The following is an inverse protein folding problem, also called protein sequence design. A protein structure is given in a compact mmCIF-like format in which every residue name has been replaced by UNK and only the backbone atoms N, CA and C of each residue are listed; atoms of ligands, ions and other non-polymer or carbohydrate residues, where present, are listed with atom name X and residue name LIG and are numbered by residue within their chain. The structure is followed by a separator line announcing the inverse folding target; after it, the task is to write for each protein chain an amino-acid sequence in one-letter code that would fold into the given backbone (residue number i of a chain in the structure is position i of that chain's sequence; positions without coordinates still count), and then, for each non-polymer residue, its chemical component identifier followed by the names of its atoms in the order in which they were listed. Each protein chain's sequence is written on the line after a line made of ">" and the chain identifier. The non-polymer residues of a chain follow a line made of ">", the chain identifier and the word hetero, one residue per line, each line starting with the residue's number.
data_IF_258565059775
#
_entry.id   IF_258565059775
#
_cell.length_a   1.000
_cell.length_b   1.000
_cell.length_c   1.000
_cell.angle_alpha   90.00
_cell.angle_beta   90.00
_cell.angle_gamma   90.00
#
_symmetry.space_group_name_H-M   'P 1'
#
loop_
_entity.id
_entity.type
_entity.pdbx_description
1 polymer ?
#
# COMPACT_ATOMS: atom_id res chain seq x y z
N UNK A 1 1.70 -12.76 -32.64
CA UNK A 1 2.93 -12.16 -31.99
C UNK A 1 2.40 -10.84 -30.85
N UNK A 2 1.97 -11.15 -29.97
CA UNK A 2 1.62 -9.89 -29.31
C UNK A 2 2.75 -9.57 -28.55
N UNK A 3 3.66 -8.44 -28.45
CA UNK A 3 4.91 -8.25 -27.73
C UNK A 3 4.11 -7.86 -26.69
N UNK A 4 4.36 -8.26 -25.36
CA UNK A 4 4.16 -7.96 -24.01
C UNK A 4 5.36 -7.24 -23.69
N UNK A 5 5.06 -6.16 -23.57
CA UNK A 5 5.99 -5.17 -23.17
C UNK A 5 6.04 -5.16 -21.91
N UNK A 6 7.11 -5.21 -20.91
CA UNK A 6 7.19 -5.24 -19.84
C UNK A 6 6.79 -4.15 -19.02
N UNK A 7 5.83 -4.86 -17.77
CA UNK A 7 5.00 -4.18 -17.03
C UNK A 7 5.98 -3.44 -15.67
N UNK A 8 6.50 -2.97 -16.09
CA UNK A 8 7.45 -1.95 -15.09
C UNK A 8 6.95 -0.71 -14.57
N UNK A 9 5.58 -0.08 -15.08
CA UNK A 9 5.03 0.84 -15.15
C UNK A 9 3.90 0.62 -14.57
N UNK A 10 3.38 -0.78 -13.87
CA UNK A 10 1.66 -1.06 -12.78
C UNK A 10 1.95 -0.56 -11.00
N UNK A 11 3.52 -0.65 -10.59
CA UNK A 11 3.40 -0.59 -9.38
C UNK A 11 3.22 1.19 -8.71
N UNK A 12 3.48 1.96 -9.68
CA UNK A 12 3.06 3.74 -9.57
C UNK A 12 1.21 3.62 -9.18
N UNK A 13 0.81 3.09 -9.77
CA UNK A 13 -0.88 3.45 -10.32
C UNK A 13 -1.54 3.47 -8.70
N UNK A 14 -1.19 2.44 -7.52
CA UNK A 14 -1.78 2.68 -5.73
C UNK A 14 -1.15 4.32 -5.34
N UNK A 15 -0.12 4.22 -5.08
CA UNK A 15 0.35 5.26 -4.52
C UNK A 15 0.79 7.31 -5.29
N UNK A 16 -0.17 7.65 -6.45
CA UNK A 16 -0.05 8.72 -7.04
C UNK A 16 -1.35 8.85 -6.97
N UNK A 17 -2.35 8.45 -6.75
CA UNK A 17 -4.09 9.33 -6.60
C UNK A 17 -4.08 10.28 -5.36
N UNK A 18 -3.12 10.16 -4.45
CA UNK A 18 -3.48 11.41 -3.37
C UNK A 18 -3.14 12.88 -3.69
N UNK A 19 -2.31 13.59 -4.95
CA UNK A 19 -1.72 14.24 -4.91
C UNK A 19 -2.79 15.47 -5.65
N UNK A 20 -4.00 15.28 -5.08
CA UNK A 20 -4.90 16.64 -5.35
C UNK A 20 -5.97 16.83 -4.54
N UNK A 21 -6.11 17.06 -3.01
CA UNK A 21 -7.18 17.86 -1.61
C UNK A 21 -6.56 17.91 -0.28
N UNK A 22 -5.30 18.89 -0.80
CA UNK A 22 -5.09 19.57 0.45
C UNK A 22 -4.77 20.36 1.35
N UNK A 23 -5.85 20.88 0.91
CA UNK A 23 -6.39 22.87 0.96
C UNK A 23 -7.60 22.51 2.08
N UNK A 24 -8.37 22.09 1.58
CA UNK A 24 -9.72 22.56 3.13
C UNK A 24 -10.43 21.18 3.50
N UNK A 25 -10.02 20.33 4.41
CA UNK A 25 -10.29 19.98 5.13
C UNK A 25 -9.76 20.11 6.92
N UNK A 26 -8.53 20.31 6.56
CA UNK A 26 -7.53 20.44 7.83
C UNK A 26 -7.60 21.80 8.61
N UNK A 27 -8.65 22.74 8.04
CA UNK A 27 -8.59 24.39 8.27
C UNK A 27 -9.15 24.85 9.40
N UNK A 28 -10.23 23.42 10.33
CA UNK A 28 -10.60 23.88 11.23
C UNK A 28 -9.78 23.14 12.52
N UNK A 29 -8.99 23.86 12.87
CA UNK A 29 -8.99 23.53 14.76
C UNK A 29 -8.13 22.25 14.98
N UNK A 30 -7.54 21.37 14.22
CA UNK A 30 -7.30 20.29 14.36
C UNK A 30 -5.74 20.38 14.37
N UNK A 31 -4.72 20.52 16.06
CA UNK A 31 -3.51 20.27 15.77
C UNK A 31 -3.05 19.02 15.20
N UNK A 32 -1.98 18.92 14.08
CA UNK A 32 -1.45 17.60 14.16
C UNK A 32 0.17 17.73 14.39
N UNK A 33 0.54 16.98 15.23
CA UNK A 33 1.71 16.49 15.66
C UNK A 33 2.47 15.22 14.96
N UNK A 34 3.75 15.20 14.90
CA UNK A 34 4.64 14.15 14.50
C UNK A 34 5.73 14.20 15.64
N UNK A 35 5.59 12.69 16.45
CA UNK A 35 6.96 12.35 16.59
C UNK A 35 7.85 12.30 15.98
N UNK A 36 9.09 12.68 15.99
CA UNK A 36 9.95 11.90 15.28
C UNK A 36 10.92 10.74 16.21
N UNK A 37 9.99 9.90 15.11
CA UNK A 37 11.04 8.68 15.67
C UNK A 37 12.32 9.11 15.45
N UNK A 38 13.03 9.37 16.08
CA UNK A 38 14.72 9.74 15.82
C UNK A 38 15.65 8.55 15.18
N UNK A 39 15.07 7.44 15.52
CA UNK A 39 15.63 6.21 15.05
C UNK A 39 14.44 5.09 15.18
N UNK A 40 14.13 4.72 13.38
CA UNK A 40 12.93 3.83 13.14
C UNK A 40 13.64 2.73 13.34
N UNK A 41 15.18 2.27 13.69
CA UNK A 41 15.21 0.97 14.23
C UNK A 41 15.24 0.38 15.54
N UNK A 42 15.07 1.30 16.58
CA UNK A 42 14.69 1.47 17.45
C UNK A 42 13.16 1.53 17.90
N UNK A 43 12.48 1.94 17.31
CA UNK A 43 10.86 2.37 17.44
C UNK A 43 10.29 0.46 17.59
N UNK A 44 9.02 0.60 18.46
CA UNK A 44 8.72 -0.76 18.66
C UNK A 44 7.46 -0.50 18.31
N UNK A 45 6.46 -1.75 17.98
CA UNK A 45 5.11 -1.68 17.32
C UNK A 45 4.14 -0.59 17.37
N UNK A 46 3.89 -0.46 19.12
CA UNK A 46 2.80 0.62 19.81
C UNK A 46 3.74 2.11 19.79
N UNK A 47 5.08 2.32 19.16
CA UNK A 47 5.83 3.66 19.65
C UNK A 47 4.00 4.72 18.23
N UNK A 48 4.42 5.58 19.03
CA UNK A 48 2.86 6.69 17.88
C UNK A 48 3.90 7.37 17.18
N UNK A 49 3.96 7.69 15.61
CA UNK A 49 4.59 8.16 14.93
C UNK A 49 4.00 9.33 14.77
N UNK A 50 2.71 9.74 14.36
CA UNK A 50 1.70 10.58 14.41
C UNK A 50 0.41 10.65 15.10
N UNK A 51 -0.16 11.54 15.08
CA UNK A 51 -1.60 12.20 15.75
C UNK A 51 -2.12 13.22 15.44
N UNK A 52 -3.51 13.51 14.61
CA UNK A 52 -4.44 14.35 14.82
C UNK A 52 -4.88 14.41 16.21
N UNK A 53 -5.54 16.01 16.71
CA UNK A 53 -6.01 15.92 18.26
C UNK A 53 -6.65 17.72 17.80
N UNK A 54 -7.24 17.84 19.10
CA UNK A 54 -8.44 19.09 19.21
C UNK A 54 -8.99 18.47 20.31
N UNK A 55 -8.76 20.13 21.34
CA UNK A 55 -9.66 20.36 22.74
C UNK A 55 -10.93 19.87 22.49
N UNK A 56 -11.38 19.61 21.48
CA UNK A 56 -12.80 19.12 21.48
C UNK A 56 -13.00 17.23 21.55
N UNK A 57 -12.24 16.28 21.23
CA UNK A 57 -12.15 14.81 21.06
C UNK A 57 -12.02 14.75 22.13
N UNK A 58 -12.99 13.75 22.65
CA UNK A 58 -12.46 12.49 23.38
C UNK A 58 -11.20 11.60 23.51
N UNK A 59 -10.58 11.22 24.85
CA UNK A 59 -9.64 10.12 24.74
C UNK A 59 -9.48 9.18 23.68
N UNK A 60 -10.50 8.92 23.69
CA UNK A 60 -11.36 7.61 22.96
C UNK A 60 -10.73 8.16 21.44
N UNK A 61 -11.49 9.03 20.97
CA UNK A 61 -11.04 9.65 19.73
C UNK A 61 -9.25 9.85 19.74
N UNK A 62 -8.80 10.81 20.44
CA UNK A 62 -7.21 10.70 20.67
C UNK A 62 -6.31 10.00 20.01
N UNK A 63 -7.11 8.66 20.86
CA UNK A 63 -5.99 7.17 20.70
C UNK A 63 -7.01 6.89 18.87
N UNK A 64 -7.88 6.78 18.66
CA UNK A 64 -8.47 6.45 17.24
C UNK A 64 -7.32 7.17 16.27
N UNK A 65 -7.19 9.23 16.36
CA UNK A 65 -6.05 9.17 15.38
C UNK A 65 -4.74 9.32 15.64
N UNK A 66 -3.91 8.44 15.95
CA UNK A 66 -2.62 8.00 16.51
C UNK A 66 -2.35 7.17 15.40
N UNK A 67 -1.11 7.43 14.55
CA UNK A 67 -0.90 6.23 13.52
C UNK A 67 0.45 5.63 14.91
N UNK A 68 0.70 4.60 14.76
CA UNK A 68 1.37 3.57 15.81
C UNK A 68 2.59 3.46 14.16
N UNK A 69 3.16 2.24 15.13
CA UNK A 69 5.06 2.44 14.22
C UNK A 69 4.36 1.11 13.46
N UNK A 70 3.89 0.22 14.36
CA UNK A 70 2.98 -1.34 13.15
C UNK A 70 2.19 -0.42 12.03
N UNK A 71 1.33 0.12 12.18
CA UNK A 71 0.89 1.17 10.92
C UNK A 71 1.58 1.31 10.07
N UNK A 72 2.79 1.78 10.55
CA UNK A 72 3.37 2.85 9.50
C UNK A 72 4.55 2.12 8.62
N UNK A 73 5.41 1.27 9.59
CA UNK A 73 6.75 0.70 9.25
C UNK A 73 6.31 -0.36 7.98
N UNK A 74 5.26 -1.01 7.88
CA UNK A 74 5.11 -2.00 7.09
C UNK A 74 4.77 -1.33 5.74
N UNK A 75 3.84 -0.04 5.28
CA UNK A 75 3.60 -0.05 4.21
C UNK A 75 4.67 1.27 4.05
N UNK A 76 5.82 1.75 4.66
CA UNK A 76 6.85 2.54 4.77
C UNK A 76 7.89 1.57 3.89
N UNK A 77 8.07 0.75 4.78
CA UNK A 77 9.21 -0.56 3.89
C UNK A 77 8.94 -1.20 2.78
N UNK A 78 7.91 -1.79 2.60
CA UNK A 78 7.63 -1.96 1.07
C UNK A 78 7.75 -0.87 0.25
N UNK A 79 6.96 0.16 0.76
CA UNK A 79 7.46 1.63 -0.05
C UNK A 79 8.96 1.54 -1.00
N UNK A 80 10.06 1.64 -0.04
CA UNK A 80 10.79 1.93 -0.05
C UNK A 80 11.81 1.04 -1.04
N UNK A 81 11.74 -0.41 -0.53
CA UNK A 81 12.25 -1.30 -1.21
C UNK A 81 11.65 -1.19 -2.98
N UNK A 82 10.49 -0.80 -3.09
CA UNK A 82 9.66 -1.00 -4.68
C UNK A 82 10.56 0.02 -5.51
N UNK A 83 10.86 1.33 -4.77
CA UNK A 83 11.47 2.36 -5.10
C UNK A 83 13.10 2.57 -5.76
N UNK A 84 13.14 1.23 -4.89
CA UNK A 84 14.80 0.81 -4.88
C UNK A 84 15.77 1.56 -4.07
N UNK A 85 15.29 2.25 -2.48
CA UNK A 85 15.85 3.05 -1.75
C UNK A 85 16.37 2.63 -0.79
N UNK A 86 17.61 2.97 -0.32
CA UNK A 86 18.32 2.14 0.67
C UNK A 86 18.39 3.33 1.56
N UNK A 87 18.07 3.03 2.69
CA UNK A 87 17.90 4.44 4.00
C UNK A 87 19.14 4.57 4.32
N UNK A 88 20.66 3.74 4.12
CA UNK A 88 21.49 3.74 4.83
C UNK A 88 22.23 4.54 3.79
N UNK A 89 22.45 4.46 2.94
CA UNK A 89 23.01 5.26 1.93
C UNK A 89 22.04 6.54 1.81
N UNK A 90 23.20 7.32 2.58
CA UNK A 90 23.28 9.03 2.27
C UNK A 90 22.61 9.99 1.24
N UNK A 91 22.80 9.42 -0.03
CA UNK A 91 22.05 9.79 -1.29
C UNK A 91 20.88 9.77 -1.07
N UNK A 92 20.50 8.62 -0.40
CA UNK A 92 18.69 8.72 -0.73
C UNK A 92 18.44 8.87 0.62
N UNK A 93 18.78 9.21 1.58
CA UNK A 93 18.21 9.68 2.73
C UNK A 93 17.15 10.68 2.95
N UNK A 94 17.52 12.12 1.74
CA UNK A 94 16.43 13.19 1.77
C UNK A 94 14.92 12.34 1.00
N UNK A 95 15.20 11.91 0.31
CA UNK A 95 14.11 10.48 -0.23
C UNK A 95 13.43 9.84 0.17
N UNK A 96 13.80 9.26 1.20
CA UNK A 96 13.24 8.31 2.54
C UNK A 96 12.68 9.17 3.37
N UNK A 97 13.28 10.30 4.08
CA UNK A 97 12.48 11.22 4.91
C UNK A 97 11.19 11.62 3.99
N UNK A 98 11.06 12.21 2.95
CA UNK A 98 10.19 12.88 2.29
C UNK A 98 9.24 11.64 2.14
N UNK A 99 9.38 10.15 1.66
CA UNK A 99 8.56 9.41 1.93
C UNK A 99 7.78 8.99 3.25
N UNK A 100 8.62 9.07 4.54
CA UNK A 100 8.08 8.62 5.50
C UNK A 100 6.67 9.69 5.86
N UNK A 101 7.66 10.97 5.47
CA UNK A 101 6.39 11.90 5.68
C UNK A 101 5.34 12.05 5.31
N UNK A 102 5.33 11.54 3.88
CA UNK A 102 4.05 11.49 2.69
C UNK A 102 3.18 10.22 3.59
N UNK A 103 3.79 8.51 4.28
CA UNK A 103 2.83 8.10 4.26
C UNK A 103 2.53 8.11 6.08
N UNK A 104 3.04 9.00 6.43
CA UNK A 104 2.79 9.38 8.01
C UNK A 104 1.00 10.33 7.31
N UNK A 105 1.29 11.40 6.72
CA UNK A 105 0.35 12.16 6.16
C UNK A 105 -0.91 11.30 5.66
N UNK A 106 -0.63 10.70 4.60
CA UNK A 106 -1.48 9.75 4.20
C UNK A 106 -2.12 8.94 5.46
N UNK A 107 -1.56 8.14 6.23
CA UNK A 107 -2.42 7.38 7.40
C UNK A 107 -3.13 8.49 7.82
N UNK A 108 -2.85 9.65 8.50
CA UNK A 108 -3.20 10.49 9.22
C UNK A 108 -5.17 11.09 8.76
N UNK A 109 -4.26 11.24 7.25
CA UNK A 109 -5.70 11.90 6.36
C UNK A 109 -6.62 10.53 6.55
N UNK A 110 -6.21 9.39 6.20
CA UNK A 110 -7.00 8.01 6.43
C UNK A 110 -8.03 7.76 7.43
N UNK A 111 -7.42 7.79 8.49
CA UNK A 111 -7.95 7.87 9.48
C UNK A 111 -8.94 9.07 10.04
N UNK A 112 -8.80 10.23 9.70
CA UNK A 112 -9.86 11.29 9.53
C UNK A 112 -10.94 11.32 8.14
N UNK A 113 -10.76 10.77 7.19
CA UNK A 113 -11.81 10.59 6.05
C UNK A 113 -12.06 9.68 6.75
N UNK A 114 -11.66 8.25 6.97
CA UNK A 114 -12.65 7.19 7.43
C UNK A 114 -13.82 7.77 8.61
N UNK A 115 -13.35 8.55 9.71
CA UNK A 115 -14.11 8.94 10.48
C UNK A 115 -15.19 9.37 9.79
N UNK A 116 -14.78 10.43 9.24
CA UNK A 116 -15.93 10.87 8.39
C UNK A 116 -16.91 10.50 7.75
N UNK A 117 -16.42 9.40 6.86
CA UNK A 117 -17.33 8.81 6.07
C UNK A 117 -18.19 7.98 7.30
N UNK A 118 -18.00 7.53 8.42
CA UNK A 118 -18.42 6.54 9.32
C UNK A 118 -19.40 7.81 9.65
N UNK A 119 -19.36 9.13 10.09
CA UNK A 119 -20.33 9.86 10.72
C UNK A 119 -21.53 10.33 9.69
N UNK A 120 -20.93 10.30 8.16
CA UNK A 120 -21.95 10.54 7.11
C UNK A 120 -22.45 9.43 6.61
N UNK A 121 -22.51 8.11 7.21
CA UNK A 121 -22.99 7.28 6.88
C UNK A 121 -22.79 6.25 5.41
N UNK A 122 -21.53 6.48 5.10
CA UNK A 122 -20.91 6.54 4.06
C UNK A 122 -19.86 5.27 4.47
N UNK A 123 -19.52 4.93 5.14
CA UNK A 123 -18.60 4.15 5.66
C UNK A 123 -18.89 2.28 5.23
N UNK A 124 -19.53 2.13 4.59
CA UNK A 124 -19.75 1.00 4.07
C UNK A 124 -20.26 1.10 2.52
N UNK A 125 -19.68 -0.11 1.90
CA UNK A 125 -19.51 -0.33 0.27
C UNK A 125 -21.16 -1.19 -0.12
N UNK A 126 -21.79 -0.89 -0.83
CA UNK A 126 -22.66 -1.27 -1.39
C UNK A 126 -22.05 -2.96 -2.36
N UNK A 127 -23.19 -3.74 -2.53
CA UNK A 127 -22.51 -5.11 -3.27
C UNK A 127 -22.00 -4.67 -4.75
N UNK A 128 -22.15 -3.47 -5.52
CA UNK A 128 -22.16 -3.57 -6.61
C UNK A 128 -20.62 -2.39 -6.61
N UNK A 129 -20.51 -1.66 -5.47
CA UNK A 129 -19.52 -0.65 -5.12
C UNK A 129 -17.85 -1.50 -5.18
N UNK A 130 -18.42 -3.01 -4.06
CA UNK A 130 -17.69 -3.88 -3.34
C UNK A 130 -16.51 -4.23 -4.89
N UNK A 131 -17.91 -4.83 -5.57
CA UNK A 131 -17.47 -5.63 -6.45
C UNK A 131 -16.37 -4.94 -7.74
N UNK A 132 -16.86 -4.01 -7.49
CA UNK A 132 -15.75 -3.26 -8.51
C UNK A 132 -14.10 -2.85 -7.57
N UNK A 133 -14.14 -3.24 -6.55
CA UNK A 133 -12.95 -3.08 -5.63
C UNK A 133 -12.02 -4.29 -5.94
N UNK A 134 -13.15 -5.36 -5.69
CA UNK A 134 -12.40 -6.84 -6.16
C UNK A 134 -12.47 -6.85 -7.59
N UNK A 135 -12.62 -6.51 -8.19
CA UNK A 135 -12.07 -6.12 -9.86
C UNK A 135 -11.22 -5.45 -10.00
N UNK A 136 -11.05 -4.46 -9.38
CA UNK A 136 -9.70 -3.42 -9.50
C UNK A 136 -8.50 -4.26 -8.79
N UNK A 137 -8.74 -5.00 -7.61
CA UNK A 137 -7.78 -5.81 -6.86
C UNK A 137 -7.46 -6.11 -7.77
N UNK A 138 -8.52 -7.87 -8.02
CA UNK A 138 -7.75 -9.20 -8.59
C UNK A 138 -6.71 -8.85 -9.83
N UNK A 139 -7.54 -7.60 -10.67
CA UNK A 139 -6.47 -7.01 -11.87
C UNK A 139 -4.94 -6.64 -10.84
N UNK A 140 -4.73 -5.71 -9.90
CA UNK A 140 -3.95 -5.36 -9.65
C UNK A 140 -2.92 -6.63 -8.81
N UNK A 141 -3.75 -7.77 -8.31
CA UNK A 141 -3.07 -8.84 -7.81
C UNK A 141 -2.27 -9.40 -9.24
N UNK A 142 -3.00 -9.64 -10.42
CA UNK A 142 -2.61 -10.28 -11.20
C UNK A 142 -1.25 -9.66 -11.78
N UNK A 143 -1.25 -8.19 -12.26
CA UNK A 143 -0.09 -7.37 -12.33
C UNK A 143 1.20 -7.70 -11.66
N UNK A 144 0.78 -7.26 -10.42
CA UNK A 144 1.98 -8.15 -9.46
C UNK A 144 2.59 -9.13 -9.65
N UNK A 145 1.49 -10.07 -9.57
CA UNK A 145 2.41 -11.71 -9.94
C UNK A 145 2.67 -11.93 -10.94
N UNK A 146 2.54 -11.58 -12.06
CA UNK A 146 3.04 -11.00 -13.81
C UNK A 146 4.43 -10.32 -13.38
N UNK A 147 4.79 -9.79 -12.30
CA UNK A 147 5.91 -9.04 -11.83
C UNK A 147 7.23 -10.39 -11.70
N UNK A 148 6.58 -11.78 -11.02
CA UNK A 148 7.47 -12.56 -10.35
C UNK A 148 7.50 -14.03 -11.43
N UNK A 149 7.09 -13.54 -12.61
CA UNK A 149 6.93 -14.24 -13.55
C UNK A 149 8.98 -14.87 -14.18
N UNK A 150 9.12 -14.04 -14.10
CA UNK A 150 11.17 -14.69 -14.85
C UNK A 150 11.72 -15.21 -13.84
N UNK A 151 11.19 -14.83 -11.69
CA UNK A 151 11.97 -15.77 -10.98
C UNK A 151 11.06 -16.91 -10.32
N UNK A 152 9.90 -17.04 -10.77
CA UNK A 152 9.20 -18.47 -11.42
C UNK A 152 9.79 -19.23 -11.97
N UNK A 153 9.71 -19.00 -13.26
CA UNK A 153 10.29 -19.57 -14.72
C UNK A 153 11.54 -20.67 -13.75
N UNK A 154 12.80 -19.41 -13.37
CA UNK A 154 13.95 -20.06 -12.78
C UNK A 154 13.89 -20.30 -11.81
N UNK A 155 13.12 -20.41 -10.76
CA UNK A 155 12.66 -21.20 -9.59
C UNK A 155 12.57 -22.59 -10.04
N UNK A 156 11.91 -23.33 -11.53
CA UNK A 156 11.08 -24.18 -11.93
C UNK A 156 11.68 -24.71 -12.89
N UNK A 157 12.98 -23.89 -13.33
CA UNK A 157 13.76 -24.77 -14.51
C UNK A 157 13.03 -25.13 -15.47
N UNK A 158 12.56 -23.91 -15.94
CA UNK A 158 11.37 -23.47 -17.27
C UNK A 158 12.82 -22.79 -17.94
N UNK A 159 12.67 -22.91 -19.18
CA UNK A 159 13.38 -22.01 -20.17
C UNK A 159 12.62 -20.86 -20.52
N UNK A 160 13.37 -20.03 -20.37
CA UNK A 160 12.49 -18.45 -21.41
C UNK A 160 12.94 -18.63 -22.81
N UNK A 161 13.79 -19.70 -23.28
CA UNK A 161 14.28 -19.38 -24.64
C UNK A 161 13.60 -20.58 -25.41
N UNK A 162 12.48 -21.29 -24.65
CA UNK A 162 11.72 -22.26 -25.37
C UNK A 162 10.01 -21.79 -26.15
N UNK A 163 10.50 -21.31 -27.24
CA UNK A 163 9.57 -20.41 -27.97
C UNK A 163 9.08 -21.62 -28.68
N UNK A 164 8.97 -22.76 -28.53
CA UNK A 164 8.44 -23.94 -29.31
C UNK A 164 7.26 -24.01 -29.03
N UNK A 165 6.31 -23.23 -29.97
CA UNK A 165 4.56 -22.83 -30.07
C UNK A 165 3.71 -24.18 -29.51
N UNK A 166 3.92 -24.76 -28.65
CA UNK A 166 3.22 -25.38 -27.92
C UNK A 166 2.97 -25.09 -26.42
N UNK A 167 1.57 -23.99 -26.41
CA UNK A 167 1.45 -23.74 -24.90
C UNK A 167 1.08 -25.04 -24.11
N UNK A 168 1.85 -25.09 -23.06
CA UNK A 168 1.63 -26.10 -22.39
C UNK A 168 1.15 -25.34 -21.12
N UNK A 169 -0.47 -25.39 -21.11
CA UNK A 169 -0.97 -25.12 -20.01
C UNK A 169 -0.77 -25.44 -18.68
N UNK A 170 -0.05 -26.27 -18.46
CA UNK A 170 0.26 -26.88 -17.01
C UNK A 170 1.29 -26.32 -16.83
N UNK A 171 2.32 -25.98 -17.48
CA UNK A 171 3.26 -24.87 -17.07
C UNK A 171 2.87 -23.64 -16.97
N UNK A 172 1.77 -23.19 -17.50
CA UNK A 172 1.12 -21.76 -17.21
C UNK A 172 0.84 -21.77 -15.89
N UNK A 173 0.16 -22.37 -15.50
CA UNK A 173 -0.76 -23.07 -14.17
C UNK A 173 0.75 -22.93 -13.01
N UNK A 174 1.59 -23.63 -12.99
CA UNK A 174 2.46 -23.90 -11.89
C UNK A 174 3.61 -22.24 -11.85
N UNK A 175 3.83 -21.77 -12.95
CA UNK A 175 4.53 -20.36 -13.10
C UNK A 175 3.78 -19.69 -12.36
N UNK A 176 2.14 -19.84 -12.57
CA UNK A 176 1.13 -19.24 -12.05
C UNK A 176 1.25 -19.01 -10.46
N UNK A 177 0.90 -20.40 -9.92
CA UNK A 177 1.53 -20.75 -8.44
C UNK A 177 2.60 -20.24 -7.77
N UNK A 178 3.71 -20.36 -8.60
CA UNK A 178 5.04 -20.17 -7.84
C UNK A 178 4.92 -18.73 -8.17
N UNK A 179 4.10 -17.86 -8.82
CA UNK A 179 4.23 -16.26 -8.73
C UNK A 179 3.84 -15.58 -7.57
N UNK A 180 2.67 -16.42 -7.40
CA UNK A 180 1.90 -16.17 -6.27
C UNK A 180 2.79 -16.11 -5.04
N UNK A 181 3.09 -17.30 -4.98
CA UNK A 181 4.10 -17.85 -3.62
C UNK A 181 5.03 -16.81 -3.41
N UNK A 182 5.60 -16.63 -4.08
CA UNK A 182 6.89 -15.23 -4.30
C UNK A 182 6.57 -14.44 -4.07
N UNK A 183 5.41 -13.85 -4.35
CA UNK A 183 4.96 -12.56 -4.16
C UNK A 183 4.15 -12.26 -2.79
N UNK A 184 3.76 -13.11 -2.73
CA UNK A 184 3.19 -13.88 -0.90
C UNK A 184 4.57 -13.61 0.03
N UNK A 185 5.62 -14.61 -0.74
CA UNK A 185 7.02 -13.91 0.37
C UNK A 185 7.71 -12.88 0.88
N UNK A 186 7.70 -12.44 -0.25
CA UNK A 186 7.93 -10.60 -0.83
C UNK A 186 7.12 -9.88 0.22
N UNK A 187 5.90 -9.86 0.13
CA UNK A 187 5.35 -8.92 1.06
C UNK A 187 5.20 -9.10 2.20
N UNK A 188 4.67 -10.81 2.67
CA UNK A 188 5.37 -10.77 4.01
C UNK A 188 6.49 -10.55 5.26
N UNK A 189 7.80 -10.16 4.09
CA UNK A 189 8.94 -9.66 4.47
C UNK A 189 8.58 -8.04 4.74
N UNK A 190 7.67 -7.37 4.18
CA UNK A 190 6.92 -6.31 5.00
C UNK A 190 6.11 -6.66 6.01
N UNK A 191 5.44 -7.77 6.40
CA UNK A 191 4.10 -7.58 7.30
C UNK A 191 3.15 -7.87 6.84
N UNK A 192 3.02 -7.72 5.14
CA UNK A 192 1.85 -7.20 4.39
C UNK A 192 1.46 -8.68 4.38
N UNK A 193 0.02 -8.49 3.86
CA UNK A 193 -0.75 -9.78 3.36
C UNK A 193 -1.21 -9.40 2.33
N UNK A 194 -2.21 -10.33 1.57
CA UNK A 194 -3.56 -9.65 -0.06
C UNK A 194 -4.54 -9.23 0.68
N UNK A 195 -4.44 -9.76 2.06
CA UNK A 195 -6.14 -8.52 2.49
C UNK A 195 -5.57 -7.32 2.73
N UNK A 196 -4.01 -6.84 3.37
CA UNK A 196 -3.67 -5.47 3.57
C UNK A 196 -4.28 -4.98 2.11
N UNK A 197 -3.79 -5.09 0.67
CA UNK A 197 -4.01 -4.54 -0.10
C UNK A 197 -5.24 -4.24 -0.62
N UNK A 198 -5.91 -5.47 0.01
CA UNK A 198 -7.66 -5.11 -0.56
C UNK A 198 -8.39 -4.25 0.51
N UNK A 199 -7.86 -4.09 1.68
CA UNK A 199 -8.24 -3.10 2.87
C UNK A 199 -7.70 -1.97 2.46
N UNK A 200 -6.57 -1.87 1.70
CA UNK A 200 -6.41 -0.19 1.30
C UNK A 200 -6.71 0.28 0.27
N UNK A 201 -7.52 -1.04 -0.84
CA UNK A 201 -8.50 -0.37 -1.94
C UNK A 201 -9.99 -0.33 -1.48
N UNK A 202 -10.60 -0.70 -0.33
CA UNK A 202 -11.27 -0.80 0.15
C UNK A 202 -11.88 0.92 1.06
N UNK A 203 -10.70 1.05 1.71
CA UNK A 203 -10.79 2.67 2.35
C UNK A 203 -10.78 3.44 1.17
N UNK A 204 -10.01 3.45 -0.23
CA UNK A 204 -9.83 4.01 -0.76
C UNK A 204 -11.04 4.27 -1.55
N UNK A 205 -11.96 3.32 -1.71
CA UNK A 205 -13.48 3.57 -2.41
C UNK A 205 -13.77 4.46 -1.70
N UNK A 206 -14.15 4.28 -0.33
CA UNK A 206 -14.97 5.06 0.44
C UNK A 206 -14.61 6.55 1.39
N UNK A 207 -13.32 6.41 0.88
CA UNK A 207 -12.74 8.31 1.10
C UNK A 207 -13.15 8.56 -0.53
N UNK A 208 -13.54 7.98 -1.36
CA UNK A 208 -13.96 9.16 -2.69
C UNK A 208 -15.41 9.60 -2.89
N UNK A 209 -16.30 8.44 -1.89
CA UNK A 209 -17.58 9.02 -1.42
C UNK A 209 -18.18 10.17 -0.39
N UNK A 210 -16.81 10.23 0.09
CA UNK A 210 -16.78 11.60 1.09
C UNK A 210 -16.05 13.30 0.52
N UNK A 211 -15.38 12.82 -0.93
CA UNK A 211 -14.95 13.93 -1.52
C UNK A 211 -15.50 14.20 -2.40
#
# INVERSE_FOLDING_TARGET
>A
MKKRTAATAAILACTMMFSGCSDSILTSGTDSGTTSVENIWTAKDDDIVAWATSDSLSDEEKEYYQVKFKDFYPEYSFTIANYGLDETNSAYASYAQAYRKNIIDMLTNEKLILRKAKELGLDQLTEEEMAEVEKAYTKNLSDWYASFEKKAQTALGISTDDTSGTEDSANDEKILEKEKELFNEYIAGFGLTEDTFLMWQTNTAIQKKVN
#
